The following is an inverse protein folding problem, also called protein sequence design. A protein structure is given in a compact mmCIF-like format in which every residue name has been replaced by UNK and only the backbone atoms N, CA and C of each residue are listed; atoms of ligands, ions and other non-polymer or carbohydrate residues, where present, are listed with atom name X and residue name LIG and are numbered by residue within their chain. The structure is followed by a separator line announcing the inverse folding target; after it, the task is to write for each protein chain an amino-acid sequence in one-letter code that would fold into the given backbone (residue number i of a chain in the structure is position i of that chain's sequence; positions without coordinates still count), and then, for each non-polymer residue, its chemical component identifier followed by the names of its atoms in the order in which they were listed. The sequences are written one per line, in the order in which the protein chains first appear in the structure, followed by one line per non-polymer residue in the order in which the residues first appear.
data_IF_685808087871
#
_entry.id   IF_685808087871
#
_cell.length_a   1.000
_cell.length_b   1.000
_cell.length_c   1.000
_cell.angle_alpha   90.00
_cell.angle_beta   90.00
_cell.angle_gamma   90.00
#
_symmetry.space_group_name_H-M   'P 1'
#
loop_
_entity.id
_entity.type
_entity.pdbx_description
1 polymer ?
#
# COMPACT_ATOMS: atom_id res chain seq x y z
N UNK A 1 -13.86 -20.05 -3.83
CA UNK A 1 -14.31 -18.64 -3.15
C UNK A 1 -12.22 -18.81 -3.22
N UNK A 2 -12.19 -17.70 -3.94
CA UNK A 2 -10.79 -17.12 -4.33
C UNK A 2 -10.12 -16.89 -2.64
N UNK A 3 -9.12 -17.57 -2.40
CA UNK A 3 -8.72 -17.38 -0.92
C UNK A 3 -8.11 -15.94 -1.41
N UNK A 4 -8.04 -14.89 -0.49
CA UNK A 4 -7.72 -14.01 -0.80
C UNK A 4 -6.18 -13.90 0.71
N UNK A 5 -5.55 -13.78 -0.04
CA UNK A 5 -3.86 -14.54 0.43
C UNK A 5 -3.23 -12.89 0.20
N UNK A 6 -3.18 -12.46 1.79
CA UNK A 6 -2.44 -11.35 2.54
C UNK A 6 -0.71 -11.79 2.41
N UNK A 7 -0.24 -10.68 1.93
CA UNK A 7 -0.32 -9.31 2.10
C UNK A 7 -0.60 -9.09 0.74
N UNK A 8 -1.75 -8.18 0.55
CA UNK A 8 -2.18 -7.68 -1.12
C UNK A 8 -1.77 -6.19 -0.66
N UNK A 9 -1.16 -5.61 -2.21
CA UNK A 9 -0.32 -4.57 -2.70
C UNK A 9 -1.18 -3.88 -4.11
N UNK A 10 -1.54 -2.66 -3.48
CA UNK A 10 -2.27 -1.73 -4.39
C UNK A 10 -1.05 -0.31 -4.70
N UNK A 11 -1.48 0.50 -5.99
CA UNK A 11 -1.20 1.84 -6.48
C UNK A 11 -2.08 2.07 -6.25
N UNK A 12 -2.55 3.00 -5.56
CA UNK A 12 -4.00 4.20 -5.55
C UNK A 12 -3.25 5.84 -5.77
N UNK A 13 -3.73 5.69 -7.12
CA UNK A 13 -2.72 6.95 -8.35
C UNK A 13 -1.13 6.85 -8.36
N UNK A 14 -0.82 7.36 -7.60
CA UNK A 14 0.71 7.25 -7.37
C UNK A 14 1.05 6.47 -6.24
N UNK A 15 0.15 6.16 -5.43
CA UNK A 15 0.45 6.06 -3.72
C UNK A 15 0.87 4.53 -3.68
N UNK A 16 2.23 3.80 -3.23
CA UNK A 16 1.66 2.51 -2.59
C UNK A 16 1.08 2.52 -1.41
N UNK A 17 0.26 1.25 -1.15
CA UNK A 17 -1.00 1.24 -0.18
C UNK A 17 -0.52 -0.98 -0.11
N UNK A 18 -0.44 -0.94 1.19
CA UNK A 18 -0.43 -2.40 0.98
C UNK A 18 -1.45 -3.05 2.06
N UNK A 19 -2.10 -4.51 2.14
CA UNK A 19 -3.19 -4.42 3.30
C UNK A 19 -2.68 -6.10 3.70
N UNK A 20 -1.91 -5.33 5.14
CA UNK A 20 -1.96 -6.76 5.99
C UNK A 20 -3.02 -7.53 7.13
N UNK A 21 -2.51 -8.70 7.67
CA UNK A 21 -3.33 -9.35 8.48
C UNK A 21 -2.02 -8.79 9.82
N UNK A 22 -3.08 -8.25 10.71
CA UNK A 22 -2.14 -7.65 12.49
C UNK A 22 -2.63 -9.40 13.11
N UNK A 23 -1.53 -8.99 13.95
CA UNK A 23 -1.54 -10.27 14.69
C UNK A 23 -2.58 -10.90 15.55
N UNK A 24 -4.05 -9.97 15.83
CA UNK A 24 -5.05 -10.04 16.39
C UNK A 24 -6.01 -11.02 15.78
N UNK A 25 -5.84 -11.01 14.17
CA UNK A 25 -6.58 -11.53 13.30
C UNK A 25 -7.33 -10.60 12.53
N UNK A 26 -6.81 -8.90 12.89
CA UNK A 26 -7.93 -8.34 12.24
C UNK A 26 -6.63 -7.54 11.01
N UNK A 27 -7.38 -6.84 10.21
CA UNK A 27 -6.42 -6.35 9.04
C UNK A 27 -6.43 -4.83 9.13
N UNK A 28 -4.68 -4.57 8.56
CA UNK A 28 -4.32 -2.90 8.48
C UNK A 28 -4.21 -2.54 7.18
N UNK A 29 -3.94 -0.92 6.88
CA UNK A 29 -3.75 -0.76 6.01
C UNK A 29 -2.32 0.62 5.92
N UNK A 30 -1.46 0.04 5.34
CA UNK A 30 -0.23 0.40 5.20
C UNK A 30 -0.38 1.68 3.56
N UNK A 31 0.00 2.73 4.26
CA UNK A 31 0.05 3.68 3.03
C UNK A 31 1.15 4.59 2.90
N UNK A 32 2.30 4.51 1.74
CA UNK A 32 3.58 5.47 1.94
C UNK A 32 2.92 6.94 2.18
N UNK A 33 3.60 7.32 3.26
CA UNK A 33 3.91 8.88 3.81
C UNK A 33 5.06 9.59 2.76
N UNK A 34 4.72 10.40 2.07
CA UNK A 34 5.47 11.64 1.58
C UNK A 34 6.40 12.27 2.20
N UNK A 35 6.10 12.81 3.30
CA UNK A 35 6.79 13.18 4.13
C UNK A 35 8.02 12.28 5.11
N UNK A 36 7.79 11.20 5.37
CA UNK A 36 8.82 10.27 5.83
C UNK A 36 9.26 9.45 5.12
N UNK A 37 8.93 9.08 4.25
CA UNK A 37 9.30 7.85 3.04
C UNK A 37 9.08 6.65 3.53
N UNK A 38 8.23 6.68 4.53
CA UNK A 38 7.94 5.13 4.99
C UNK A 38 6.14 4.34 4.56
N UNK A 39 6.10 3.78 5.18
CA UNK A 39 4.66 3.02 4.81
C UNK A 39 4.28 3.40 6.40
N UNK A 40 3.31 3.81 6.48
CA UNK A 40 2.73 4.24 8.09
C UNK A 40 1.07 4.07 8.05
N UNK A 41 0.46 3.37 9.19
CA UNK A 41 -0.78 2.69 9.12
C UNK A 41 -1.86 4.09 8.70
N UNK A 42 -2.15 4.13 7.55
CA UNK A 42 -3.33 4.65 7.40
C UNK A 42 -4.92 3.94 6.65
N UNK A 43 -5.93 3.75 7.71
CA UNK A 43 -7.07 3.39 7.66
C UNK A 43 -8.16 3.78 6.26
N UNK A 44 -7.89 5.04 5.68
CA UNK A 44 -8.58 5.62 5.25
C UNK A 44 -8.71 5.65 3.77
N UNK A 45 -7.22 4.33 3.64
CA UNK A 45 -7.19 3.72 2.37
C UNK A 45 -7.82 2.34 2.52
N UNK A 46 -7.57 1.51 3.24
CA UNK A 46 -8.56 0.54 3.88
C UNK A 46 -9.96 0.43 2.42
N UNK A 47 -10.88 1.53 3.17
CA UNK A 47 -12.15 0.96 2.34
C UNK A 47 -12.24 1.35 0.57
N UNK A 48 -11.01 2.71 0.72
CA UNK A 48 -10.98 3.50 -0.87
C UNK A 48 -10.85 1.71 -2.07
N UNK A 49 -9.66 0.94 -1.08
CA UNK A 49 -8.94 -0.29 -2.06
C UNK A 49 -10.16 -1.63 -1.68
N UNK A 50 -10.82 -1.72 -0.85
CA UNK A 50 -11.59 -2.68 -0.71
C UNK A 50 -12.83 -2.41 -1.32
N UNK A 51 -13.04 -1.04 -1.74
CA UNK A 51 -14.54 -1.07 -3.00
C UNK A 51 -13.77 -1.08 -4.13
N UNK A 52 -12.36 -0.61 -4.39
CA UNK A 52 -11.83 -0.23 -5.67
C UNK A 52 -12.24 1.00 -6.19
N UNK A 53 -12.43 2.18 -5.08
CA UNK A 53 -12.67 3.15 -5.65
C UNK A 53 -11.82 4.10 -5.99
N UNK A 54 -11.71 4.52 -7.76
CA UNK A 54 -10.91 5.62 -8.09
C UNK A 54 -9.79 4.92 -8.76
N UNK A 55 -8.52 5.51 -8.85
CA UNK A 55 -7.38 5.12 -9.87
C UNK A 55 -6.67 3.78 -9.01
N UNK A 56 -7.04 2.67 -8.83
CA UNK A 56 -6.45 1.63 -8.29
C UNK A 56 -6.16 0.29 -8.53
N UNK A 57 -4.22 0.43 -8.79
CA UNK A 57 -4.02 -0.87 -9.52
C UNK A 57 -3.79 -1.76 -8.50
N UNK A 58 -4.20 -3.56 -8.73
CA UNK A 58 -4.09 -4.35 -7.49
C UNK A 58 -2.21 -4.49 -8.36
N UNK A 59 -1.57 -4.70 -7.37
CA UNK A 59 0.39 -4.99 -8.33
C UNK A 59 0.68 -6.40 -7.47
N UNK A 60 1.63 -6.99 -7.84
CA UNK A 60 2.77 -7.72 -7.01
C UNK A 60 3.43 -6.99 -5.80
N UNK A 61 4.18 -7.81 -4.84
CA UNK A 61 4.99 -7.35 -4.10
C UNK A 61 5.82 -6.54 -4.56
N UNK A 62 6.46 -7.34 -5.64
CA UNK A 62 7.85 -6.58 -6.23
C UNK A 62 7.82 -5.15 -6.64
N UNK A 63 6.55 -5.31 -8.11
CA UNK A 63 6.18 -4.17 -8.30
C UNK A 63 6.14 -2.71 -7.41
N UNK A 64 4.93 -3.30 -6.02
CA UNK A 64 4.89 -2.12 -5.07
C UNK A 64 6.12 -1.97 -4.41
N UNK A 65 6.96 -3.15 -3.88
CA UNK A 65 8.52 -2.39 -3.38
C UNK A 65 9.41 -1.34 -4.29
N UNK A 66 9.53 -1.73 -5.60
CA UNK A 66 10.02 -1.24 -6.60
C UNK A 66 9.71 0.48 -6.69
N UNK A 67 8.59 1.05 -6.64
CA UNK A 67 7.61 1.53 -6.17
C UNK A 67 8.24 2.02 -5.16
N UNK A 68 7.71 2.21 -3.90
CA UNK A 68 8.61 2.47 -2.57
C UNK A 68 9.86 2.87 -2.77
N UNK A 69 10.85 2.13 -3.17
CA UNK A 69 12.03 2.31 -3.20
C UNK A 69 12.28 3.84 -4.42
N UNK A 70 11.66 3.52 -5.62
CA UNK A 70 11.48 4.69 -6.68
C UNK A 70 11.52 5.85 -5.29
N UNK A 71 10.51 6.17 -5.02
CA UNK A 71 9.97 7.11 -3.87
C UNK A 71 10.67 7.45 -2.95
N UNK A 72 11.22 6.99 -2.18
CA UNK A 72 12.74 7.10 -0.97
C UNK A 72 13.33 7.65 -1.65
N UNK A 73 14.19 7.27 -2.99
CA UNK A 73 15.32 7.38 -3.80
C UNK A 73 15.20 8.97 -4.05
N UNK A 74 13.65 9.35 -4.05
CA UNK A 74 13.37 10.67 -4.76
C UNK A 74 13.28 11.85 -3.81
N UNK A 75 12.80 11.24 -2.74
CA UNK A 75 12.65 11.65 -1.62
C UNK A 75 14.46 12.04 -0.92
N UNK A 76 15.15 11.76 -1.07
CA UNK A 76 16.61 11.39 -0.08
C UNK A 76 17.31 12.41 -1.57
N UNK A 77 17.16 12.96 -2.43
CA UNK A 77 17.93 13.54 -3.52
C UNK A 77 17.99 15.19 -3.39
N UNK A 78 16.99 15.49 -2.71
CA UNK A 78 16.83 16.94 -2.22
C UNK A 78 17.63 17.77 -0.78
#
# INVERSE_FOLDING_TARGET
MTQIKYPQYFIVGDRPVALQKTDDGGLTCLAYNWDTGNLERNMSYYLKVSNMEGEIDEVSEEVFNQKVEQLQNQLNKE
#
